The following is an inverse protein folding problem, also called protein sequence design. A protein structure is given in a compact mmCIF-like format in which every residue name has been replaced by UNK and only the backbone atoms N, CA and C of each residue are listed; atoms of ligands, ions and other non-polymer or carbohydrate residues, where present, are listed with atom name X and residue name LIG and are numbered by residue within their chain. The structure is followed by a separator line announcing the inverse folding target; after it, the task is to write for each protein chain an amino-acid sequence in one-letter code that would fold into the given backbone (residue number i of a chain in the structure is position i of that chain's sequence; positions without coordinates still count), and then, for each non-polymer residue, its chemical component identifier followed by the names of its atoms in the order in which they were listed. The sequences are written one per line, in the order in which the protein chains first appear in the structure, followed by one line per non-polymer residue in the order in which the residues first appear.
data_IF_455082160589
#
_entry.id   IF_455082160589
#
_cell.length_a   1.000
_cell.length_b   1.000
_cell.length_c   1.000
_cell.angle_alpha   90.00
_cell.angle_beta   90.00
_cell.angle_gamma   90.00
#
_symmetry.space_group_name_H-M   'P 1'
#
loop_
_entity.id
_entity.type
_entity.pdbx_description
1 polymer ?
#
# COMPACT_ATOMS: atom_id res chain seq x y z
N UNK A 1 5.83 -14.62 10.82
CA UNK A 1 6.94 -15.19 10.58
C UNK A 1 7.89 -15.27 11.42
N UNK A 2 8.04 -16.10 12.67
CA UNK A 2 8.96 -16.29 13.46
C UNK A 2 9.37 -17.73 13.16
N UNK A 3 8.68 -18.15 12.25
CA UNK A 3 9.47 -19.73 11.69
C UNK A 3 10.20 -19.34 9.96
N UNK A 4 10.60 -17.93 9.77
CA UNK A 4 11.04 -18.35 8.67
C UNK A 4 10.45 -18.45 7.21
N UNK A 5 9.02 -18.95 7.18
CA UNK A 5 8.12 -19.48 6.11
C UNK A 5 7.32 -17.75 5.20
N UNK A 6 7.21 -17.72 4.24
CA UNK A 6 6.52 -16.64 3.61
C UNK A 6 5.16 -16.64 3.83
N UNK A 7 4.75 -15.56 4.12
CA UNK A 7 2.93 -15.62 4.22
C UNK A 7 2.50 -15.74 2.81
N UNK A 8 1.28 -16.55 3.25
CA UNK A 8 0.89 -16.47 1.91
C UNK A 8 -0.41 -15.30 1.92
N UNK A 9 -1.16 -15.79 0.49
CA UNK A 9 -2.13 -14.68 0.75
C UNK A 9 -3.51 -14.42 1.77
N UNK A 10 -3.80 -15.40 2.04
CA UNK A 10 -4.58 -16.16 3.11
C UNK A 10 -4.40 -15.08 4.26
N UNK A 11 -2.69 -15.26 4.10
CA UNK A 11 -2.53 -15.11 5.68
C UNK A 11 -2.63 -13.04 5.57
N UNK A 12 -2.28 -12.49 4.42
CA UNK A 12 -2.33 -11.25 4.11
C UNK A 12 -3.42 -10.66 4.33
N UNK A 13 -4.16 -11.10 3.63
CA UNK A 13 -5.87 -10.51 3.26
C UNK A 13 -6.17 -9.65 4.47
N UNK A 14 -6.76 -10.34 6.02
CA UNK A 14 -6.91 -9.73 6.83
C UNK A 14 -5.79 -9.10 7.49
N UNK A 15 -4.68 -9.09 7.31
CA UNK A 15 -3.67 -7.84 7.73
C UNK A 15 -3.76 -6.43 6.91
N UNK A 16 -4.16 -6.90 5.29
CA UNK A 16 -4.30 -5.19 4.10
C UNK A 16 -5.70 -5.17 4.49
N UNK A 17 -6.57 -5.68 5.08
CA UNK A 17 -7.91 -4.88 4.89
C UNK A 17 -7.80 -3.93 6.38
N UNK A 18 -7.35 -4.72 7.54
CA UNK A 18 -7.17 -3.95 9.00
C UNK A 18 -6.11 -2.91 8.55
N UNK A 19 -4.88 -2.47 7.90
CA UNK A 19 -4.09 -1.51 7.30
C UNK A 19 -5.28 -0.89 6.68
N UNK A 20 -5.97 -0.77 5.62
CA UNK A 20 -6.65 0.21 5.02
C UNK A 20 -7.55 0.98 6.01
N UNK A 21 -8.03 0.08 7.11
CA UNK A 21 -9.13 0.65 8.52
C UNK A 21 -8.24 2.04 9.05
N UNK A 22 -7.01 1.28 9.50
CA UNK A 22 -6.67 2.20 10.27
C UNK A 22 -6.10 3.18 9.48
N UNK A 23 -5.60 3.01 8.31
CA UNK A 23 -5.24 4.76 7.38
C UNK A 23 -6.15 5.47 7.41
N UNK A 24 -7.37 4.76 7.44
CA UNK A 24 -9.27 6.06 7.42
C UNK A 24 -9.67 6.12 8.81
N UNK A 25 -9.21 5.46 9.91
CA UNK A 25 -9.24 6.10 11.16
C UNK A 25 -8.26 7.13 11.26
N UNK A 26 -6.85 7.18 10.77
CA UNK A 26 -6.20 8.39 11.02
C UNK A 26 -6.40 9.64 10.40
N UNK A 27 -6.96 9.24 9.63
CA UNK A 27 -7.29 10.70 8.40
C UNK A 27 -8.26 10.92 9.18
N UNK A 28 -9.82 10.45 9.95
CA UNK A 28 -10.71 11.06 10.62
C UNK A 28 -10.06 11.99 11.62
N UNK A 29 -9.63 11.34 12.37
CA UNK A 29 -8.75 11.75 13.56
C UNK A 29 -7.79 12.95 12.60
N UNK A 30 -7.04 13.13 12.35
CA UNK A 30 -6.78 14.30 11.84
C UNK A 30 -7.64 15.51 11.46
N UNK A 31 -8.95 15.12 10.25
CA UNK A 31 -9.73 15.82 10.22
C UNK A 31 -10.91 16.42 11.35
N UNK A 32 -10.98 15.57 12.34
CA UNK A 32 -11.97 16.07 13.69
C UNK A 32 -11.21 16.93 14.44
N UNK A 33 -9.73 17.11 14.37
CA UNK A 33 -8.69 18.01 15.38
C UNK A 33 -8.84 19.60 14.72
N UNK A 34 -9.35 19.93 15.92
CA UNK A 34 -8.98 21.91 15.82
C UNK A 34 -7.76 22.36 15.48
N UNK A 35 -6.88 21.60 15.17
CA UNK A 35 -5.42 22.20 14.31
C UNK A 35 -5.83 23.18 12.75
N UNK A 36 -6.04 23.73 13.37
CA UNK A 36 -6.36 25.02 11.83
C UNK A 36 -5.23 25.11 10.97
N UNK A 37 -4.89 23.43 10.38
CA UNK A 37 -4.01 23.16 9.78
C UNK A 37 -5.06 23.58 8.31
N UNK A 38 -4.87 24.94 7.28
CA UNK A 38 -5.35 24.84 6.26
C UNK A 38 -4.36 24.11 5.23
N UNK A 39 -4.76 22.87 4.68
CA UNK A 39 -4.32 22.05 3.83
C UNK A 39 -4.75 20.53 3.91
N UNK A 40 -4.77 19.87 2.60
CA UNK A 40 -4.91 18.36 2.94
C UNK A 40 -4.31 17.74 3.51
N UNK A 41 -4.83 16.74 4.39
CA UNK A 41 -4.50 15.72 5.17
C UNK A 41 -4.09 14.35 4.58
N UNK A 42 -3.03 13.92 5.18
CA UNK A 42 -2.75 12.47 4.49
C UNK A 42 -1.89 11.29 5.25
N UNK A 43 -2.00 10.19 5.31
CA UNK A 43 -1.24 9.41 6.31
C UNK A 43 -0.89 8.26 5.31
N UNK A 44 0.30 8.08 5.45
CA UNK A 44 1.24 7.37 4.93
C UNK A 44 1.80 5.89 5.22
N UNK A 45 1.19 4.99 4.73
CA UNK A 45 0.96 3.92 5.09
C UNK A 45 2.69 2.74 4.52
N UNK A 46 3.29 2.17 5.32
CA UNK A 46 4.36 1.42 4.59
C UNK A 46 4.10 -0.52 4.21
N UNK A 47 4.08 -0.71 2.92
CA UNK A 47 3.18 -1.79 2.72
C UNK A 47 4.38 -2.25 1.51
N UNK A 48 4.26 -3.62 1.46
CA UNK A 48 4.89 -4.22 0.19
C UNK A 48 4.01 -4.11 -0.75
N UNK A 49 2.58 -4.25 -0.85
CA UNK A 49 1.64 -4.13 -1.81
C UNK A 49 1.78 -4.67 -3.01
N UNK A 50 2.64 -6.08 -3.17
CA UNK A 50 3.23 -6.81 -4.30
C UNK A 50 1.95 -7.09 -5.76
N UNK A 51 1.18 -7.11 -5.22
CA UNK A 51 -0.14 -7.76 -6.25
C UNK A 51 -0.90 -7.05 -6.36
N UNK A 52 -1.68 -6.79 -7.84
CA UNK A 52 -2.48 -6.09 -8.10
C UNK A 52 -3.57 -5.98 -7.31
N UNK A 53 -4.43 -7.42 -6.81
CA UNK A 53 -5.64 -7.43 -6.15
C UNK A 53 -5.20 -6.93 -4.80
N UNK A 54 -4.03 -6.92 -3.78
CA UNK A 54 -3.95 -5.97 -2.86
C UNK A 54 -3.97 -4.82 -2.61
N UNK A 55 -3.47 -4.04 -3.98
CA UNK A 55 -3.73 -2.52 -4.45
C UNK A 55 -5.14 -2.51 -4.32
N UNK A 56 -5.97 -3.10 -4.60
CA UNK A 56 -7.24 -3.11 -5.09
C UNK A 56 -8.00 -2.89 -3.64
N UNK A 57 -7.46 -3.78 -2.85
CA UNK A 57 -7.63 -3.80 -1.15
C UNK A 57 -7.38 -2.75 -0.70
N UNK A 58 -6.37 -1.74 -0.50
CA UNK A 58 -5.86 -0.52 -0.34
C UNK A 58 -6.71 0.28 -0.88
N UNK A 59 -7.03 0.44 -1.93
CA UNK A 59 -8.02 1.75 -2.63
C UNK A 59 -9.48 1.48 -1.85
N UNK A 60 -9.89 0.22 -1.64
CA UNK A 60 -11.06 0.31 -1.22
C UNK A 60 -11.87 -0.46 -2.16
N UNK A 61 -11.77 -0.99 -3.15
CA UNK A 61 -12.59 -1.68 -4.60
C UNK A 61 -12.58 -2.82 -3.94
N UNK A 62 -11.97 -3.74 -3.18
CA UNK A 62 -12.08 -5.34 -2.67
C UNK A 62 -12.12 -5.01 -1.40
N UNK A 63 -12.98 -5.88 -0.40
CA UNK A 63 -13.53 -5.71 0.95
C UNK A 63 -13.06 -7.22 1.20
N UNK A 64 -12.27 -7.70 2.59
CA UNK A 64 -12.14 -8.60 2.86
C UNK A 64 -12.90 -9.63 3.75
N UNK A 65 -13.44 -9.96 3.72
CA UNK A 65 -14.81 -11.08 4.54
C UNK A 65 -14.38 -12.42 5.21
N UNK A 66 -14.38 -12.70 6.18
CA UNK A 66 -14.42 -13.81 7.25
C UNK A 66 -15.39 -14.68 6.17
N UNK A 67 -14.55 -16.01 5.73
CA UNK A 67 -15.58 -16.97 5.59
C UNK A 67 -15.85 -17.93 6.83
N UNK A 68 -17.10 -18.70 6.71
CA UNK A 68 -17.47 -19.95 7.67
C UNK A 68 -16.17 -21.33 7.40
N UNK A 69 -15.70 -20.82 6.38
CA UNK A 69 -14.35 -22.30 6.30
C UNK A 69 -13.61 -22.36 7.26
N UNK A 70 -12.88 -23.24 7.77
CA UNK A 70 -11.95 -23.03 8.98
C UNK A 70 -10.60 -23.79 7.66
N UNK A 71 -9.69 -23.45 7.71
CA UNK A 71 -8.28 -23.68 7.27
C UNK A 71 -7.68 -24.04 8.51
N UNK A 72 -6.29 -24.95 7.81
CA UNK A 72 -5.20 -25.44 8.73
C UNK A 72 -4.77 -24.46 9.53
N UNK A 73 -4.68 -23.04 9.04
CA UNK A 73 -3.94 -21.98 9.94
C UNK A 73 -5.04 -21.30 10.16
N UNK A 74 -5.80 -21.48 10.91
CA UNK A 74 -6.99 -20.23 10.95
C UNK A 74 -8.32 -20.37 10.17
N UNK A 75 -8.87 -18.91 10.30
CA UNK A 75 -10.26 -19.05 9.58
C UNK A 75 -9.83 -18.42 8.03
N UNK A 76 -10.67 -18.77 7.00
CA UNK A 76 -10.62 -18.54 5.40
C UNK A 76 -11.31 -16.90 5.26
N UNK A 77 -10.68 -16.40 4.03
CA UNK A 77 -11.31 -14.98 3.95
C UNK A 77 -11.23 -14.55 2.48
N UNK A 78 -12.65 -14.46 1.47
CA UNK A 78 -12.60 -14.19 0.77
C UNK A 78 -12.54 -12.59 0.25
N UNK A 79 -12.70 -12.18 -0.90
CA UNK A 79 -12.70 -10.84 -1.78
C UNK A 79 -13.78 -10.67 -2.29
N UNK A 80 -14.76 -9.63 -1.73
CA UNK A 80 -16.12 -8.74 -2.23
C UNK A 80 -15.83 -7.98 -2.97
N UNK A 81 -15.85 -7.41 -4.21
CA UNK A 81 -16.45 -6.17 -4.92
C UNK A 81 -17.20 -5.10 -4.01
N UNK A 82 -16.76 -4.06 -3.82
CA UNK A 82 -17.28 -3.16 -3.23
C UNK A 82 -18.51 -2.26 -3.89
N UNK A 83 -18.62 -2.33 -5.10
CA UNK A 83 -18.84 -1.62 -6.03
C UNK A 83 -18.26 0.13 -6.82
N UNK A 84 -19.40 0.94 -6.57
CA UNK A 84 -18.35 2.43 -6.73
C UNK A 84 -18.53 2.61 -5.10
N UNK A 85 -17.33 3.05 -5.14
CA UNK A 85 -16.54 3.41 -3.79
C UNK A 85 -17.81 5.15 -3.29
N UNK A 86 -17.78 4.58 -1.87
CA UNK A 86 -18.94 6.47 -1.23
C UNK A 86 -17.80 7.62 -1.81
N UNK A 87 -18.13 8.97 -2.17
CA UNK A 87 -17.72 10.00 -2.51
C UNK A 87 -16.88 10.37 -1.05
N UNK A 88 -16.97 9.85 -0.16
CA UNK A 88 -16.10 9.95 0.98
C UNK A 88 -15.16 9.32 1.35
N UNK A 89 -14.70 8.08 0.72
CA UNK A 89 -13.96 7.27 0.11
C UNK A 89 -12.18 8.28 0.30
N UNK A 90 -11.35 8.08 0.94
CA UNK A 90 -10.43 9.03 0.86
C UNK A 90 -9.50 8.23 -0.53
N UNK A 91 -8.68 9.07 -1.12
CA UNK A 91 -8.01 8.48 -2.64
C UNK A 91 -7.12 8.18 -1.63
N UNK A 92 -6.44 7.27 -2.67
CA UNK A 92 -5.25 5.89 -2.31
C UNK A 92 -4.53 6.10 -3.28
N UNK A 93 -3.39 6.65 -3.02
CA UNK A 93 -1.88 6.41 -4.20
C UNK A 93 -0.94 5.92 -4.09
N UNK A 94 -0.03 5.17 -4.76
CA UNK A 94 1.16 4.73 -4.09
C UNK A 94 2.49 5.00 -4.81
N UNK A 95 3.53 4.64 -4.38
CA UNK A 95 4.62 5.30 -4.72
C UNK A 95 5.62 3.93 -4.46
N UNK A 96 5.63 3.36 -5.26
CA UNK A 96 6.60 2.73 -5.96
C UNK A 96 7.93 2.57 -6.13
N UNK A 97 8.95 2.05 -5.48
CA UNK A 97 10.32 2.30 -5.44
C UNK A 97 10.91 0.94 -6.24
N UNK A 98 10.99 1.47 -7.48
CA UNK A 98 11.20 0.85 -8.88
C UNK A 98 13.10 0.56 -9.04
N UNK A 99 13.48 -1.01 -8.32
CA UNK A 99 14.54 -0.70 -8.51
C UNK A 99 15.14 -2.69 -8.93
N UNK A 100 16.24 -3.05 -9.53
CA UNK A 100 16.88 -4.51 -9.58
C UNK A 100 16.94 -5.39 -8.49
N UNK A 101 16.87 -6.59 -8.49
CA UNK A 101 16.79 -7.63 -7.42
C UNK A 101 18.51 -7.58 -6.40
N UNK A 102 19.21 -6.98 -7.76
CA UNK A 102 20.52 -7.07 -7.14
C UNK A 102 20.57 -5.96 -6.01
N UNK A 103 20.52 -5.16 -7.22
CA UNK A 103 20.57 -3.32 -5.62
C UNK A 103 19.78 -3.61 -4.74
N UNK A 104 18.33 -3.91 -4.78
CA UNK A 104 17.99 -4.45 -3.31
C UNK A 104 18.59 -5.33 -2.52
N UNK A 105 19.29 -6.31 -2.79
CA UNK A 105 19.78 -7.51 -2.21
C UNK A 105 20.85 -6.94 -1.31
N UNK A 106 21.79 -6.45 -2.27
CA UNK A 106 23.10 -5.28 -1.55
C UNK A 106 22.81 -4.64 -0.61
N UNK A 107 21.43 -3.61 -0.87
CA UNK A 107 21.45 -2.74 0.06
C UNK A 107 20.76 -3.30 1.70
N UNK A 108 19.67 -4.11 1.53
CA UNK A 108 19.64 -5.38 2.68
C UNK A 108 20.79 -5.87 3.19
N UNK A 109 21.69 -6.83 3.06
CA UNK A 109 22.77 -6.95 3.29
C UNK A 109 23.40 -5.92 3.95
N UNK A 110 23.72 -5.25 3.60
CA UNK A 110 24.18 -3.58 3.96
C UNK A 110 23.54 -3.02 5.54
N UNK A 111 22.00 -3.37 5.86
CA UNK A 111 21.50 -2.94 7.30
C UNK A 111 21.90 -3.65 7.91
N UNK A 112 22.33 -3.30 9.25
CA UNK A 112 22.65 -3.96 10.67
C UNK A 112 21.48 -3.94 11.19
N UNK A 113 21.21 -5.30 11.58
CA UNK A 113 20.40 -5.87 12.48
C UNK A 113 18.93 -5.78 11.41
N UNK A 114 18.88 -6.31 10.40
CA UNK A 114 18.21 -6.69 9.27
C UNK A 114 17.88 -8.34 9.67
N UNK A 115 16.23 -8.53 10.09
CA UNK A 115 15.97 -10.79 10.28
C UNK A 115 15.52 -10.62 8.82
N UNK A 116 15.65 -9.94 8.13
CA UNK A 116 15.34 -10.52 6.73
C UNK A 116 16.07 -11.18 5.96
N UNK A 117 15.81 -12.31 5.59
CA UNK A 117 16.59 -13.18 4.69
C UNK A 117 16.62 -13.31 3.54
N UNK A 118 17.66 -13.14 2.98
CA UNK A 118 17.88 -13.31 1.31
C UNK A 118 16.49 -14.21 0.56
N UNK A 119 16.47 -15.20 1.00
CA UNK A 119 15.07 -16.07 0.28
C UNK A 119 14.31 -15.36 0.46
N UNK A 120 13.58 -14.65 1.38
CA UNK A 120 12.23 -14.00 1.48
C UNK A 120 12.48 -12.79 0.62
N UNK A 121 13.41 -12.23 0.01
CA UNK A 121 13.71 -11.58 -0.72
C UNK A 121 12.85 -11.84 -2.58
N UNK A 122 13.51 -13.00 -2.32
CA UNK A 122 13.06 -14.07 -3.98
C UNK A 122 12.00 -14.15 -3.63
N UNK A 123 11.10 -14.47 -2.75
CA UNK A 123 9.74 -15.03 -2.63
C UNK A 123 8.38 -13.31 -3.21
N UNK A 124 9.59 -12.59 -2.80
CA UNK A 124 8.46 -11.33 -2.98
C UNK A 124 8.81 -10.63 -4.10
N UNK A 125 9.76 -10.85 -5.04
CA UNK A 125 10.43 -10.69 -5.86
C UNK A 125 9.24 -11.34 -7.14
N UNK A 126 9.72 -12.65 -6.47
CA UNK A 126 8.70 -13.62 -7.35
C UNK A 126 6.90 -13.40 -7.32
N UNK A 127 6.65 -12.93 -6.41
CA UNK A 127 5.15 -12.10 -6.48
C UNK A 127 5.15 -11.23 -6.82
N UNK A 128 5.72 -9.98 -7.11
CA UNK A 128 5.65 -9.23 -7.36
C UNK A 128 5.39 -8.94 -8.75
N UNK A 129 3.55 -8.66 -8.89
CA UNK A 129 3.11 -7.50 -10.44
C UNK A 129 3.37 -6.13 -10.52
N UNK A 130 4.84 -5.86 -10.71
CA UNK A 130 4.59 -4.20 -11.00
C UNK A 130 3.52 -3.72 -11.36
N UNK A 131 3.40 -2.34 -10.88
CA UNK A 131 2.08 -1.49 -10.66
C UNK A 131 2.43 -0.32 -11.87
N UNK A 132 2.78 -1.43 -13.28
CA UNK A 132 2.89 -0.32 -14.21
C UNK A 132 1.81 -0.21 -15.07
N UNK A 133 1.44 1.71 -15.10
CA UNK A 133 0.57 1.89 -15.97
C UNK A 133 -0.84 2.21 -15.08
N UNK A 134 -0.94 1.69 -14.21
CA UNK A 134 -1.75 1.96 -13.23
C UNK A 134 -1.86 3.83 -13.01
N UNK A 135 -3.06 4.47 -12.89
CA UNK A 135 -2.94 5.81 -12.81
C UNK A 135 -2.71 6.65 -11.12
N UNK A 136 -2.80 5.57 -10.92
CA UNK A 136 -2.68 6.52 -9.07
C UNK A 136 -1.22 5.85 -8.48
N UNK A 137 -0.05 5.50 -9.20
CA UNK A 137 1.11 4.84 -9.17
C UNK A 137 2.15 6.22 -9.26
N UNK A 138 2.82 6.18 -8.42
CA UNK A 138 4.06 7.11 -8.61
C UNK A 138 5.43 6.03 -8.65
N UNK A 139 6.66 5.77 -9.71
CA UNK A 139 7.82 4.80 -10.22
C UNK A 139 8.58 6.39 -9.41
N UNK A 140 8.98 5.36 -8.61
CA UNK A 140 10.60 6.17 -8.34
C UNK A 140 11.71 5.51 -8.28
N UNK A 141 13.21 5.71 -8.70
CA UNK A 141 13.84 5.07 -9.34
C UNK A 141 14.54 4.95 -7.48
N UNK A 142 15.09 3.56 -7.53
CA UNK A 142 15.59 3.16 -6.27
C UNK A 142 16.99 3.80 -5.99
N UNK A 143 18.01 3.81 -6.68
CA UNK A 143 19.09 4.64 -7.05
C UNK A 143 19.64 5.92 -6.72
N UNK A 144 18.78 6.84 -6.69
CA UNK A 144 18.99 8.41 -5.87
C UNK A 144 18.78 7.92 -4.92
N UNK A 145 19.69 9.17 -3.85
CA UNK A 145 19.28 9.67 -2.44
C UNK A 145 17.89 9.65 -2.11
N UNK A 146 17.60 9.46 -0.52
CA UNK A 146 16.34 9.54 -0.19
C UNK A 146 15.63 10.95 -0.06
N UNK A 147 16.52 11.79 -0.10
CA UNK A 147 15.71 13.85 -0.40
C UNK A 147 15.28 13.73 -2.14
N UNK A 148 16.30 12.97 -2.68
CA UNK A 148 15.52 13.04 -4.44
C UNK A 148 14.61 11.89 -4.39
N UNK A 149 14.25 10.70 -4.07
CA UNK A 149 13.30 10.10 -4.47
C UNK A 149 12.10 10.41 -3.37
N UNK A 150 11.77 11.57 -2.93
CA UNK A 150 10.85 11.97 -1.68
C UNK A 150 10.47 13.24 -2.90
N UNK A 151 11.37 13.88 -3.34
CA UNK A 151 10.87 14.72 -4.28
C UNK A 151 10.39 14.47 -5.66
N UNK A 152 10.72 13.60 -6.18
CA UNK A 152 9.87 12.72 -7.19
C UNK A 152 8.83 12.41 -6.80
N UNK A 153 8.51 11.73 -5.76
CA UNK A 153 7.34 11.15 -5.36
C UNK A 153 6.65 12.30 -5.41
N UNK A 154 6.51 13.17 -4.34
CA UNK A 154 5.98 14.40 -4.28
C UNK A 154 5.54 15.20 -5.49
N UNK A 155 6.48 15.15 -6.07
CA UNK A 155 6.01 16.38 -7.85
C UNK A 155 5.22 15.13 -8.35
N UNK A 156 5.37 13.73 -8.90
CA UNK A 156 4.40 12.80 -9.51
C UNK A 156 3.12 12.81 -8.69
N UNK A 157 2.58 12.60 -6.97
CA UNK A 157 2.08 12.70 -6.63
C UNK A 157 1.12 13.81 -6.57
N UNK A 158 1.56 14.88 -6.65
CA UNK A 158 0.63 16.16 -6.68
C UNK A 158 0.52 16.23 -8.53
N UNK A 159 1.08 15.69 -9.36
CA UNK A 159 0.60 15.48 -10.48
C UNK A 159 -0.70 15.19 -11.02
N UNK A 160 -0.17 13.85 -10.33
CA UNK A 160 -1.77 12.90 -9.83
C UNK A 160 -3.24 13.41 -9.37
N UNK A 161 -2.57 13.93 -8.35
CA UNK A 161 -3.52 14.71 -7.74
C UNK A 161 -4.60 16.20 -7.87
N UNK A 162 -3.84 16.90 -9.00
CA UNK A 162 -4.07 17.88 -9.96
C UNK A 162 -5.07 17.16 -11.19
N UNK A 163 -4.98 15.65 -11.64
CA UNK A 163 -5.66 15.43 -12.91
C UNK A 163 -6.99 14.46 -12.59
N UNK A 164 -6.71 14.83 -11.00
CA UNK A 164 -8.22 14.13 -10.35
C UNK A 164 -9.23 15.09 -11.09
N UNK A 165 -10.71 14.38 -11.05
CA UNK A 165 -11.68 15.53 -11.41
C UNK A 165 -11.96 15.73 -10.11
N UNK A 166 -12.14 17.12 -9.74
CA UNK A 166 -12.52 17.96 -8.41
C UNK A 166 -13.90 16.82 -8.16
N UNK A 167 -14.30 16.60 -6.46
CA UNK A 167 -15.13 16.26 -6.25
C UNK A 167 -15.60 16.94 -6.30
N UNK A 168 -17.29 16.87 -7.11
CA UNK A 168 -18.59 17.58 -6.97
C UNK A 168 -19.00 17.93 -5.59
N UNK A 169 -18.49 19.53 -5.09
CA UNK A 169 -18.70 20.26 -4.36
C UNK A 169 -20.38 20.84 -4.83
N UNK A 170 -21.25 20.16 -4.34
CA UNK A 170 -22.72 20.14 -4.27
C UNK A 170 -23.39 20.48 -2.96
N UNK A 171 -23.34 21.80 -3.31
CA UNK A 171 -24.02 22.30 -2.16
C UNK A 171 -25.56 21.83 -1.66
#
# INVERSE_FOLDING_TARGET
MSRGEALDDQDRLPWLGNLREIGIRKLEDQQGGTTGAEGDVGVVLACSSLKGFYRQILRGKLEVEPTPEVRAGGISYELQETGEAPPTTPSTYFVWIKGDKETLKDRMLKRQNHFFKAKMLDSQFDALEPPEGEPDVVAVPLEPPTEEQTDIALEGLRAIARNEPAADSKS
#
